data_IF_470725108725
#
_entry.id   IF_470725108725
#
_cell.length_a   1.000
_cell.length_b   1.000
_cell.length_c   1.000
_cell.angle_alpha   90.00
_cell.angle_beta   90.00
_cell.angle_gamma   90.00
#
_symmetry.space_group_name_H-M   'P 1'
#
loop_
_entity.id
_entity.type
_entity.pdbx_description
1 polymer ?
#
# COMPACT_ATOMS: atom_id res chain seq x y z
N UNK A 1 74.41 41.19 0.56
CA UNK A 1 72.63 40.76 1.22
C UNK A 1 72.16 40.25 0.23
N UNK A 2 72.61 40.28 -1.11
CA UNK A 2 71.58 39.24 -2.11
C UNK A 2 71.56 37.54 -1.83
N UNK A 3 72.72 37.02 -0.91
CA UNK A 3 73.03 35.51 -0.91
C UNK A 3 71.77 34.91 0.46
N UNK A 4 71.82 35.82 1.17
CA UNK A 4 70.74 35.48 2.40
C UNK A 4 69.25 35.79 1.81
N UNK A 5 69.22 37.11 1.62
CA UNK A 5 67.50 37.23 0.63
C UNK A 5 67.30 35.93 -0.27
N UNK A 6 67.88 35.18 -0.86
CA UNK A 6 67.63 34.58 -1.62
C UNK A 6 67.51 32.73 -1.03
N UNK A 7 68.19 32.47 0.41
CA UNK A 7 68.19 31.42 1.15
C UNK A 7 66.81 31.70 1.83
N UNK A 8 66.56 32.65 2.30
CA UNK A 8 65.14 32.50 2.78
C UNK A 8 64.01 32.65 2.03
N UNK A 9 63.89 32.99 1.35
CA UNK A 9 62.96 32.64 0.02
C UNK A 9 62.98 31.26 -0.34
N UNK A 10 64.21 30.57 -0.88
CA UNK A 10 64.16 29.02 -0.96
C UNK A 10 63.21 28.54 0.62
N UNK A 11 63.55 28.78 1.56
CA UNK A 11 63.18 28.06 3.12
C UNK A 11 61.87 28.48 2.95
N UNK A 12 61.46 29.63 2.53
CA UNK A 12 59.30 29.83 3.05
C UNK A 12 58.99 29.38 1.72
N UNK A 13 59.68 29.02 0.67
CA UNK A 13 59.26 28.09 -0.75
C UNK A 13 59.01 26.47 -0.32
N UNK A 14 60.50 26.33 0.34
CA UNK A 14 60.06 24.84 1.19
C UNK A 14 58.96 24.31 2.05
N UNK A 15 59.03 25.55 3.09
CA UNK A 15 58.19 25.21 4.44
C UNK A 15 56.61 25.59 3.45
N UNK A 16 56.57 26.16 2.37
CA UNK A 16 55.31 26.32 1.82
C UNK A 16 54.80 24.79 1.18
N UNK A 17 56.07 23.96 0.47
CA UNK A 17 55.43 23.13 -0.29
C UNK A 17 55.38 22.29 0.37
N UNK A 18 56.02 21.71 1.95
CA UNK A 18 55.92 20.76 3.10
C UNK A 18 54.50 21.13 3.28
N UNK A 19 54.24 22.59 3.71
CA UNK A 19 52.41 22.73 4.47
C UNK A 19 52.12 21.99 3.41
N UNK A 20 51.73 22.78 2.09
CA UNK A 20 50.79 21.72 0.97
C UNK A 20 50.82 19.80 1.17
N UNK A 21 52.24 19.50 0.89
CA UNK A 21 52.25 18.03 1.09
C UNK A 21 51.89 17.23 2.14
N UNK A 22 52.17 17.98 3.64
CA UNK A 22 51.59 17.79 4.68
C UNK A 22 50.08 17.71 5.26
N UNK A 23 49.14 18.66 4.41
CA UNK A 23 47.92 18.77 4.15
C UNK A 23 47.44 17.53 3.34
N UNK A 24 48.11 16.50 2.44
CA UNK A 24 47.66 15.75 1.70
C UNK A 24 47.85 14.69 2.34
N UNK A 25 48.31 14.45 3.82
CA UNK A 25 48.67 13.23 4.50
C UNK A 25 47.82 12.98 5.63
N UNK A 26 47.09 13.93 5.63
CA UNK A 26 45.81 14.05 6.67
C UNK A 26 44.32 14.20 6.08
N UNK A 27 43.30 13.15 6.44
CA UNK A 27 42.11 13.55 6.23
C UNK A 27 41.13 13.64 7.10
N UNK A 28 40.42 14.48 7.71
CA UNK A 28 39.05 14.58 8.03
C UNK A 28 37.93 13.45 8.03
N UNK A 29 37.54 12.81 8.92
CA UNK A 29 36.11 11.95 8.89
C UNK A 29 34.90 13.63 9.76
N UNK A 30 33.74 13.48 9.20
CA UNK A 30 33.17 13.85 9.76
C UNK A 30 31.76 12.90 10.81
N UNK A 31 31.43 12.95 11.46
CA UNK A 31 30.36 12.72 12.40
C UNK A 31 29.50 12.00 11.13
N UNK A 32 28.72 10.57 11.22
CA UNK A 32 28.08 10.11 10.73
C UNK A 32 28.66 9.58 9.38
N UNK A 33 29.74 9.82 9.53
CA UNK A 33 30.79 9.18 7.64
C UNK A 33 31.82 8.29 8.21
N UNK A 34 32.20 7.65 7.32
CA UNK A 34 33.48 6.83 7.29
C UNK A 34 33.90 7.17 6.05
N UNK A 35 35.13 6.92 6.04
CA UNK A 35 35.57 7.09 4.67
C UNK A 35 36.81 5.91 4.19
N UNK A 36 37.09 5.54 2.90
CA UNK A 36 37.78 4.30 2.17
C UNK A 36 38.86 4.93 1.67
N UNK A 37 39.94 4.78 2.26
CA UNK A 37 40.87 5.14 1.75
C UNK A 37 42.20 4.47 0.55
N UNK A 38 42.32 4.35 -0.39
CA UNK A 38 43.15 3.59 -1.17
C UNK A 38 44.78 3.74 -0.83
N UNK A 39 45.79 2.80 -0.42
CA UNK A 39 47.22 3.41 -0.38
C UNK A 39 47.69 3.18 -1.72
N UNK A 40 48.77 4.02 -1.98
CA UNK A 40 49.26 3.60 -3.25
C UNK A 40 49.70 2.17 -3.78
N UNK A 41 49.49 1.30 -2.61
CA UNK A 41 50.22 0.05 -3.11
C UNK A 41 48.93 -1.13 -2.55
N UNK A 42 47.88 -0.20 -3.25
CA UNK A 42 46.37 -1.00 -3.50
C UNK A 42 45.70 -0.99 -2.17
N UNK A 43 46.14 -1.12 -0.89
CA UNK A 43 45.46 -1.61 0.30
C UNK A 43 44.22 -0.49 0.63
N UNK A 44 43.01 -0.83 0.84
CA UNK A 44 42.24 -0.24 1.41
C UNK A 44 42.35 -0.53 3.44
N UNK A 45 42.16 1.06 3.68
CA UNK A 45 41.82 1.77 4.88
C UNK A 45 40.76 2.38 5.18
N UNK A 46 39.99 2.16 6.66
CA UNK A 46 38.92 2.47 6.83
C UNK A 46 39.07 3.49 7.74
N UNK A 47 38.15 4.35 7.73
CA UNK A 47 38.55 5.79 8.95
C UNK A 47 36.88 5.91 9.29
N UNK A 48 36.90 5.59 10.59
CA UNK A 48 35.63 5.13 11.02
C UNK A 48 34.75 6.44 11.97
N UNK A 49 36.36 6.52 12.76
CA UNK A 49 35.96 7.85 13.65
C UNK A 49 36.28 9.37 13.24
N UNK A 50 35.51 10.27 13.69
CA UNK A 50 35.24 11.41 13.84
C UNK A 50 36.60 12.11 14.18
N UNK A 51 36.98 12.99 13.31
CA UNK A 51 38.17 13.84 13.27
C UNK A 51 39.54 14.06 12.28
N UNK A 52 40.80 13.89 12.82
CA UNK A 52 41.72 14.23 11.65
C UNK A 52 42.57 12.58 12.26
N UNK A 53 42.54 12.11 10.42
CA UNK A 53 43.70 10.68 10.55
C UNK A 53 44.84 11.13 9.71
N UNK A 54 45.76 10.54 10.15
CA UNK A 54 46.82 10.26 9.67
C UNK A 54 46.94 9.17 8.53
N UNK A 55 46.58 9.38 7.13
CA UNK A 55 46.32 8.87 5.92
C UNK A 55 47.52 8.08 4.99
N UNK A 56 48.65 9.05 5.19
CA UNK A 56 49.76 8.80 4.08
C UNK A 56 49.23 9.28 2.84
N UNK A 57 50.29 9.09 2.09
CA UNK A 57 49.89 9.31 0.96
C UNK A 57 49.05 8.26 0.27
N UNK A 58 47.54 8.38 -0.22
CA UNK A 58 46.34 7.78 -0.59
C UNK A 58 46.49 8.30 -2.25
N UNK A 59 46.13 7.02 -3.22
CA UNK A 59 45.95 6.91 -4.16
C UNK A 59 44.37 7.32 -4.59
N UNK A 60 43.16 7.38 -3.62
CA UNK A 60 41.83 7.56 -3.93
C UNK A 60 41.04 7.52 -2.27
N UNK A 61 40.30 8.69 -2.08
CA UNK A 61 39.73 8.60 -0.81
C UNK A 61 38.16 8.54 -1.38
N UNK A 62 37.06 7.59 -0.76
CA UNK A 62 35.63 7.73 -1.02
C UNK A 62 34.98 8.03 0.21
N UNK A 63 33.81 8.93 -0.02
CA UNK A 63 33.25 8.99 1.36
C UNK A 63 31.90 8.82 1.25
N UNK A 64 31.43 7.87 2.45
CA UNK A 64 30.56 7.36 2.61
C UNK A 64 29.65 8.02 3.87
N UNK A 65 28.22 7.93 3.56
CA UNK A 65 27.32 7.89 4.84
C UNK A 65 26.92 6.51 5.99
N UNK A 66 26.81 6.81 6.45
CA UNK A 66 27.00 5.84 7.94
C UNK A 66 25.43 5.55 7.37
N UNK A 67 24.19 6.35 7.25
CA UNK A 67 22.89 6.15 7.40
C UNK A 67 22.38 6.76 6.36
N UNK A 68 21.56 6.70 5.78
CA UNK A 68 20.52 7.14 4.56
C UNK A 68 18.98 6.41 4.22
N UNK A 69 18.59 7.57 3.84
CA UNK A 69 16.88 7.20 3.82
C UNK A 69 16.90 7.62 1.42
N UNK A 70 16.40 6.46 1.01
CA UNK A 70 16.05 6.78 -0.15
C UNK A 70 14.80 6.36 -0.75
N UNK A 71 14.44 7.62 -1.56
CA UNK A 71 13.01 7.73 -1.70
C UNK A 71 12.86 6.77 -3.07
N UNK A 72 12.07 6.45 -3.61
CA UNK A 72 11.45 5.69 -4.87
C UNK A 72 9.75 6.18 -4.70
N UNK A 73 10.06 6.95 -6.04
CA UNK A 73 8.60 7.73 -6.45
C UNK A 73 8.15 8.45 -7.66
N UNK A 74 6.82 8.02 -8.15
CA UNK A 74 6.98 8.50 -9.57
C UNK A 74 6.61 10.27 -9.56
N UNK A 75 6.59 11.01 -8.60
CA UNK A 75 7.07 12.56 -8.30
C UNK A 75 7.85 12.90 -8.92
N UNK A 76 8.07 14.17 -10.03
CA UNK A 76 8.91 14.83 -10.65
C UNK A 76 9.56 15.59 -9.49
N UNK A 77 8.56 16.31 -8.63
CA UNK A 77 9.67 16.35 -7.33
C UNK A 77 10.28 16.24 -6.63
N UNK A 78 10.74 14.77 -6.47
CA UNK A 78 11.42 13.90 -5.32
C UNK A 78 12.07 13.99 -5.92
N UNK A 79 13.92 14.46 -5.21
CA UNK A 79 15.16 13.91 -5.82
C UNK A 79 15.58 12.43 -5.71
N UNK A 80 14.36 11.65 -5.61
CA UNK A 80 13.98 10.08 -5.63
C UNK A 80 14.52 9.26 -6.88
N UNK A 81 14.17 7.76 -6.79
CA UNK A 81 14.71 7.05 -7.86
C UNK A 81 13.18 7.14 -8.17
N UNK A 82 12.89 6.31 -9.33
CA UNK A 82 11.54 6.00 -9.91
C UNK A 82 10.61 5.05 -9.09
N UNK A 83 9.51 5.26 -9.22
CA UNK A 83 8.77 4.42 -8.54
C UNK A 83 8.64 2.77 -8.62
N UNK A 84 8.38 2.07 -7.90
CA UNK A 84 8.85 0.04 -8.25
C UNK A 84 7.81 -0.41 -8.34
N UNK A 85 7.83 -0.65 -9.66
CA UNK A 85 6.95 -1.21 -10.91
C UNK A 85 6.53 -2.75 -10.28
N UNK A 86 5.15 -3.58 -9.68
CA UNK A 86 5.19 -4.91 -9.31
C UNK A 86 3.69 -5.45 -10.00
N UNK A 87 3.80 -6.53 -9.93
CA UNK A 87 2.81 -7.23 -10.20
C UNK A 87 2.04 -8.07 -9.03
N UNK A 88 0.80 -7.92 -9.05
CA UNK A 88 0.38 -8.88 -7.74
C UNK A 88 -0.28 -10.01 -8.50
N UNK A 89 -0.95 -11.06 -7.23
CA UNK A 89 -1.42 -12.36 -7.44
C UNK A 89 -2.17 -12.23 -8.27
N UNK A 90 -3.03 -11.80 -8.41
CA UNK A 90 -4.57 -11.62 -9.23
C UNK A 90 -4.31 -11.03 -10.25
N UNK A 91 -2.63 -10.99 -10.80
CA UNK A 91 -2.40 -10.43 -12.16
C UNK A 91 -2.71 -8.46 -11.92
N UNK A 92 -2.98 -8.10 -10.90
CA UNK A 92 -3.05 -6.41 -11.13
C UNK A 92 -1.75 -6.12 -11.04
N UNK A 93 -1.26 -4.69 -11.79
CA UNK A 93 -0.81 -4.60 -12.09
C UNK A 93 -0.33 -3.11 -11.08
N UNK A 94 0.59 -2.39 -10.51
CA UNK A 94 1.11 -1.51 -9.50
C UNK A 94 2.16 -0.78 -9.46
N UNK A 95 2.10 0.85 -9.43
CA UNK A 95 3.45 0.95 -8.69
C UNK A 95 3.46 1.57 -7.27
N UNK A 96 4.86 1.14 -6.75
CA UNK A 96 4.53 1.27 -5.19
C UNK A 96 5.67 2.38 -5.17
N UNK A 97 5.56 3.62 -4.45
CA UNK A 97 5.84 5.08 -3.30
C UNK A 97 6.34 4.45 -2.49
N UNK A 98 7.52 5.12 -1.97
CA UNK A 98 8.05 5.35 -0.25
C UNK A 98 9.61 5.23 0.07
N UNK A 99 9.70 5.35 1.01
CA UNK A 99 11.31 5.13 1.21
C UNK A 99 11.70 4.16 1.96
N UNK A 100 12.70 3.66 2.00
CA UNK A 100 13.92 3.08 2.68
C UNK A 100 14.99 4.02 3.26
N UNK A 101 14.49 3.63 4.59
CA UNK A 101 16.12 3.75 5.84
C UNK A 101 16.95 2.76 6.27
N UNK A 102 18.36 3.11 5.70
CA UNK A 102 19.21 1.70 5.93
C UNK A 102 20.73 2.72 6.99
N UNK A 103 21.12 1.95 7.01
CA UNK A 103 22.07 1.69 8.18
C UNK A 103 23.56 0.73 7.30
N UNK A 104 24.78 1.59 6.56
CA UNK A 104 25.60 0.96 5.97
C UNK A 104 26.35 -0.26 7.46
N UNK A 105 27.28 -1.42 7.39
CA UNK A 105 28.01 -1.82 8.14
C UNK A 105 28.49 -1.31 8.82
N UNK A 106 28.69 -1.33 10.18
CA UNK A 106 29.60 -1.11 11.16
C UNK A 106 30.91 -1.34 11.25
N UNK A 107 31.39 -2.72 10.65
CA UNK A 107 32.37 -3.68 11.02
C UNK A 107 33.30 -3.28 9.17
N UNK A 108 34.64 -3.09 9.22
CA UNK A 108 35.51 -2.96 8.59
C UNK A 108 35.95 -3.60 6.75
N UNK A 109 35.66 -5.08 7.53
CA UNK A 109 35.14 -5.87 6.20
C UNK A 109 34.53 -5.93 5.09
N UNK A 110 32.98 -5.88 5.72
CA UNK A 110 31.97 -5.77 5.38
C UNK A 110 31.89 -4.12 4.54
N UNK A 111 32.16 -2.97 5.15
CA UNK A 111 32.47 -2.13 4.52
C UNK A 111 33.67 -1.99 3.20
N UNK A 112 34.61 -2.96 3.45
CA UNK A 112 35.82 -2.97 2.39
C UNK A 112 34.86 -3.79 0.83
N UNK A 113 34.21 -5.06 1.68
CA UNK A 113 33.78 -5.99 0.78
C UNK A 113 32.75 -4.83 0.02
N UNK A 114 31.63 -4.09 0.71
CA UNK A 114 30.45 -2.77 -0.22
C UNK A 114 31.70 -2.48 -0.95
N UNK A 115 32.53 -1.57 -1.00
CA UNK A 115 33.31 -0.51 -1.49
C UNK A 115 33.70 -1.22 -2.76
N UNK A 116 34.04 -2.86 -2.34
CA UNK A 116 35.25 -3.49 -3.80
C UNK A 116 33.61 -3.70 -4.62
N UNK A 117 32.92 -4.37 -4.78
CA UNK A 117 32.05 -5.41 -5.30
C UNK A 117 30.45 -4.51 -5.71
N UNK A 118 30.30 -3.07 -4.91
CA UNK A 118 29.26 -2.34 -5.43
C UNK A 118 29.42 -1.08 -5.89
N UNK A 119 30.77 -0.77 -5.60
CA UNK A 119 31.42 0.84 -6.52
C UNK A 119 32.01 1.38 -5.70
N UNK A 120 32.63 2.20 -5.91
CA UNK A 120 33.87 3.37 -5.27
C UNK A 120 33.17 4.97 -5.33
N UNK A 121 31.92 4.81 -4.73
CA UNK A 121 31.01 5.96 -4.53
C UNK A 121 29.97 5.64 -3.26
N UNK A 122 29.20 6.41 -2.74
CA UNK A 122 28.29 6.14 -1.69
C UNK A 122 26.92 6.02 -3.08
N UNK A 123 26.65 6.66 -3.96
CA UNK A 123 25.69 6.57 -4.74
C UNK A 123 25.70 5.28 -5.24
N UNK A 124 26.49 4.85 -5.83
CA UNK A 124 26.91 3.30 -6.32
C UNK A 124 26.27 2.33 -5.75
N UNK A 125 26.82 2.65 -4.08
CA UNK A 125 26.25 1.66 -3.78
C UNK A 125 24.79 1.62 -2.72
N UNK A 126 24.43 2.62 -3.19
CA UNK A 126 22.86 3.12 -2.71
C UNK A 126 22.24 2.27 -4.12
N UNK A 127 22.78 2.74 -5.59
CA UNK A 127 21.85 2.07 -6.77
C UNK A 127 22.38 0.82 -6.54
N UNK A 128 22.91 -0.08 -6.74
CA UNK A 128 23.54 -1.24 -7.11
C UNK A 128 23.58 -2.01 -5.80
N UNK A 129 22.90 -1.64 -4.88
CA UNK A 129 22.79 -2.75 -3.60
C UNK A 129 21.37 -2.44 -3.13
N UNK A 130 21.36 -0.73 -2.35
CA UNK A 130 19.73 -0.57 -1.39
C UNK A 130 18.73 -0.63 -2.60
N UNK A 131 18.90 0.29 -3.87
CA UNK A 131 17.48 0.13 -5.14
C UNK A 131 17.70 -0.96 -5.10
N UNK A 132 18.59 -2.03 -5.69
CA UNK A 132 18.37 -3.00 -6.63
C UNK A 132 17.53 -3.91 -5.70
N UNK A 133 17.87 -4.09 -4.29
CA UNK A 133 17.58 -5.38 -3.50
C UNK A 133 16.02 -4.90 -3.03
N UNK A 134 16.34 -3.92 -2.34
CA UNK A 134 14.86 -3.42 -2.07
C UNK A 134 13.61 -3.60 -3.57
N UNK A 135 13.41 -3.05 -4.70
CA UNK A 135 12.97 -3.37 -6.06
C UNK A 135 13.27 -5.26 -5.93
N UNK A 136 14.01 -5.78 -5.97
CA UNK A 136 13.95 -7.21 -6.31
C UNK A 136 13.12 -8.17 -4.70
N UNK A 137 13.22 -7.49 -3.81
CA UNK A 137 12.31 -7.93 -2.75
C UNK A 137 10.92 -7.23 -2.40
N UNK A 138 10.59 -6.41 -3.18
CA UNK A 138 9.18 -5.79 -3.31
C UNK A 138 8.69 -6.52 -4.26
N UNK A 139 8.94 -6.39 -5.57
CA UNK A 139 9.06 -7.74 -6.76
C UNK A 139 8.59 -9.00 -6.58
N UNK A 140 9.74 -9.29 -5.71
CA UNK A 140 8.97 -11.18 -5.14
C UNK A 140 8.13 -11.36 -3.98
N UNK A 141 7.89 -10.25 -3.21
CA UNK A 141 6.85 -10.16 -2.62
C UNK A 141 5.33 -9.68 -2.74
N UNK A 142 5.28 -8.86 -3.83
CA UNK A 142 3.85 -8.69 -4.88
C UNK A 142 2.89 -10.26 -4.87
N UNK A 143 3.97 -11.09 -4.98
CA UNK A 143 2.49 -12.20 -5.92
C UNK A 143 2.18 -12.64 -4.74
N UNK A 144 2.67 -12.67 -3.30
CA UNK A 144 2.10 -12.98 -2.19
C UNK A 144 0.27 -12.39 -1.94
N UNK A 145 0.33 -10.86 -2.01
CA UNK A 145 -0.74 -10.13 -1.80
C UNK A 145 -1.59 -10.28 -3.47
N UNK A 146 -3.11 -10.02 -3.23
CA UNK A 146 -3.80 -9.36 -4.17
C UNK A 146 -3.85 -7.86 -4.46
N UNK A 147 -3.87 -7.35 -5.22
CA UNK A 147 -3.43 -5.98 -5.55
C UNK A 147 -4.43 -4.79 -4.64
N UNK A 148 -5.83 -5.22 -4.74
CA UNK A 148 -7.30 -4.44 -3.94
C UNK A 148 -6.63 -4.41 -2.04
N UNK A 149 -6.02 -5.97 -2.00
CA UNK A 149 -5.42 -6.31 -0.66
C UNK A 149 -3.86 -5.40 0.21
N UNK A 150 -3.09 -5.48 -0.98
CA UNK A 150 -1.91 -4.25 -0.71
C UNK A 150 -2.56 -3.00 -0.39
N UNK A 151 -3.36 -2.75 -1.19
CA UNK A 151 -3.78 -1.50 -1.68
C UNK A 151 -4.48 -0.44 0.23
N UNK A 152 -5.31 -1.73 0.40
CA UNK A 152 -6.01 -1.37 0.91
C UNK A 152 -6.25 -1.88 3.00
N UNK A 153 -6.39 -2.98 2.69
CA UNK A 153 -6.48 -3.60 4.32
C UNK A 153 -5.25 -4.92 4.49
N UNK A 154 -4.55 -5.07 3.83
CA UNK A 154 -3.29 -5.81 4.15
C UNK A 154 -2.01 -5.04 3.70
N UNK A 155 -2.60 -3.74 3.66
CA UNK A 155 -0.67 -2.96 3.40
C UNK A 155 0.09 -3.33 4.24
N UNK A 156 -0.35 -3.66 5.94
CA UNK A 156 0.72 -3.91 6.84
C UNK A 156 1.81 -4.76 6.66
N UNK A 157 0.59 -6.10 6.51
CA UNK A 157 1.25 -7.41 6.41
C UNK A 157 2.32 -7.35 5.19
N UNK A 158 1.67 -7.03 3.98
CA UNK A 158 2.76 -6.60 2.87
C UNK A 158 4.16 -5.85 3.36
N UNK A 159 4.49 -4.38 3.93
CA UNK A 159 5.26 -4.43 4.47
C UNK A 159 5.92 -4.98 5.19
N UNK A 160 5.20 -5.47 6.50
CA UNK A 160 6.09 -6.68 7.29
C UNK A 160 6.57 -7.76 6.41
N UNK A 161 6.57 -8.46 5.40
CA UNK A 161 6.48 -9.44 4.75
C UNK A 161 8.19 -8.82 3.59
N UNK A 162 7.77 -7.84 3.05
CA UNK A 162 8.78 -6.92 2.28
C UNK A 162 10.02 -7.01 3.49
N UNK A 163 9.95 -6.06 4.60
CA UNK A 163 11.06 -5.86 5.54
C UNK A 163 11.62 -7.24 6.21
N UNK A 164 10.62 -8.33 6.28
CA UNK A 164 11.46 -9.69 6.76
C UNK A 164 12.29 -10.45 5.72
N UNK A 165 11.74 -10.28 4.02
CA UNK A 165 12.38 -10.48 3.31
C UNK A 165 13.79 -9.97 2.97
N UNK A 166 13.86 -8.15 3.36
CA UNK A 166 14.99 -7.98 2.99
C UNK A 166 16.03 -8.16 4.30
N UNK A 167 15.80 -8.50 5.72
CA UNK A 167 16.72 -8.76 6.30
C UNK A 167 17.24 -10.97 6.25
N UNK A 168 15.83 -11.32 6.11
CA UNK A 168 16.06 -12.26 6.00
C UNK A 168 16.55 -13.31 4.36
N UNK A 169 16.35 -12.81 3.67
CA UNK A 169 16.29 -13.43 2.07
C UNK A 169 14.71 -13.82 1.60
N UNK A 170 14.98 -13.89 0.15
CA UNK A 170 13.82 -14.13 -0.28
C UNK A 170 13.03 -15.66 -0.11
N UNK A 171 11.65 -15.73 0.46
CA UNK A 171 11.15 -16.71 0.63
C UNK A 171 10.83 -17.53 -0.47
N UNK A 172 10.83 -18.78 -0.04
CA UNK A 172 10.57 -19.60 -1.61
C UNK A 172 8.99 -20.09 -1.87
N UNK A 173 8.29 -19.40 -2.52
CA UNK A 173 7.00 -19.52 -3.11
C UNK A 173 6.24 -20.87 -3.73
N UNK A 174 5.26 -20.97 -2.87
CA UNK A 174 4.50 -22.10 -3.28
C UNK A 174 3.32 -21.55 -4.04
N UNK A 175 3.28 -22.36 -5.11
CA UNK A 175 1.82 -21.92 -5.75
C UNK A 175 0.83 -22.79 -5.66
N UNK A 176 -0.67 -22.86 -5.01
CA UNK A 176 -1.28 -23.86 -5.29
C UNK A 176 -2.92 -23.06 -5.96
N UNK A 177 -3.43 -23.98 -6.61
CA UNK A 177 -4.66 -24.23 -7.20
C UNK A 177 -5.97 -24.05 -6.55
N UNK A 178 -6.39 -23.47 -5.91
CA UNK A 178 -7.72 -23.52 -5.01
C UNK A 178 -9.32 -23.46 -6.17
N UNK A 179 -10.14 -24.24 -5.69
CA UNK A 179 -11.31 -24.00 -6.53
C UNK A 179 -12.27 -23.53 -5.41
N UNK A 180 -12.41 -21.94 -5.44
CA UNK A 180 -13.31 -21.28 -4.84
C UNK A 180 -14.91 -20.91 -5.04
N UNK A 181 -16.35 -20.62 -4.09
CA UNK A 181 -17.08 -20.44 -4.53
C UNK A 181 -17.08 -18.69 -4.72
N UNK A 182 -17.47 -18.15 -6.23
CA UNK A 182 -17.42 -16.79 -6.08
C UNK A 182 -18.52 -16.23 -5.24
N UNK A 183 -18.72 -15.11 -5.42
CA UNK A 183 -19.79 -13.85 -4.40
C UNK A 183 -21.26 -14.98 -5.17
N UNK A 184 -21.31 -14.99 -6.09
CA UNK A 184 -22.60 -15.63 -7.11
C UNK A 184 -22.98 -17.29 -6.61
N UNK A 185 -22.22 -17.92 -5.92
CA UNK A 185 -21.98 -19.52 -5.90
C UNK A 185 -21.37 -20.19 -6.80
N UNK A 186 -20.78 -19.53 -7.83
CA UNK A 186 -20.05 -20.43 -8.97
C UNK A 186 -18.44 -21.01 -8.65
N UNK A 187 -18.05 -21.93 -8.74
CA UNK A 187 -16.85 -22.45 -8.71
C UNK A 187 -16.18 -21.94 -9.76
N UNK A 188 -15.16 -21.12 -8.73
CA UNK A 188 -13.84 -20.61 -9.62
C UNK A 188 -12.03 -20.69 -9.17
N UNK A 189 -11.39 -20.52 -9.71
CA UNK A 189 -10.62 -21.22 -9.83
C UNK A 189 -9.61 -20.15 -9.11
N UNK A 190 -9.14 -20.33 -8.03
CA UNK A 190 -7.67 -18.82 -7.78
C UNK A 190 -6.34 -19.71 -7.30
N UNK A 191 -5.62 -19.20 -7.72
CA UNK A 191 -4.12 -19.32 -7.87
C UNK A 191 -3.43 -18.61 -6.00
N UNK A 192 -3.50 -19.34 -5.36
CA UNK A 192 -2.92 -18.83 -4.08
C UNK A 192 -1.50 -18.73 -3.90
N UNK A 193 -0.89 -18.01 -3.17
CA UNK A 193 0.78 -18.03 -3.55
C UNK A 193 0.97 -17.89 -1.80
N UNK A 194 2.08 -19.15 -1.26
CA UNK A 194 2.37 -18.95 0.25
C UNK A 194 3.80 -18.84 0.37
N UNK A 195 3.98 -19.10 1.69
CA UNK A 195 5.71 -19.28 2.24
C UNK A 195 5.75 -20.61 2.03
N UNK A 196 6.85 -21.47 2.01
CA UNK A 196 7.12 -22.38 2.13
C UNK A 196 7.77 -22.58 3.57
N UNK A 197 7.42 -23.62 4.46
CA UNK A 197 7.61 -23.55 5.72
C UNK A 197 8.59 -25.15 5.76
N UNK A 198 9.53 -24.75 6.64
CA UNK A 198 10.23 -26.28 7.24
C UNK A 198 9.18 -27.27 7.99
N UNK A 199 9.93 -28.52 8.70
CA UNK A 199 9.20 -29.45 10.00
C UNK A 199 9.32 -28.18 10.87
N UNK A 200 9.92 -26.91 11.62
CA UNK A 200 10.21 -26.45 12.51
C UNK A 200 9.19 -25.13 12.82
N UNK A 201 8.72 -24.62 11.41
CA UNK A 201 7.19 -23.49 10.82
C UNK A 201 8.08 -22.89 10.90
N UNK A 202 9.28 -22.66 10.42
CA UNK A 202 10.48 -21.18 9.74
C UNK A 202 9.94 -21.51 8.32
N UNK A 203 10.27 -19.99 7.65
CA UNK A 203 9.92 -19.79 6.31
C UNK A 203 11.44 -20.39 5.82
N UNK A 204 11.12 -20.92 4.65
CA UNK A 204 12.16 -21.80 3.70
C UNK A 204 12.58 -20.44 3.20
N UNK A 205 14.12 -20.17 3.00
CA UNK A 205 14.68 -19.06 2.06
C UNK A 205 15.19 -19.60 0.97
N UNK A 206 15.02 -19.40 -0.35
CA UNK A 206 14.96 -19.23 -1.80
C UNK A 206 16.57 -18.30 -2.09
N UNK A 207 16.79 -17.09 -1.44
CA UNK A 207 17.29 -16.94 -1.63
C UNK A 207 18.26 -16.01 -0.74
N UNK A 208 19.77 -15.65 -0.08
CA UNK A 208 19.96 -14.70 1.05
C UNK A 208 20.15 -13.54 0.98
N UNK A 209 19.79 -12.87 1.74
CA UNK A 209 19.59 -11.59 1.96
C UNK A 209 20.76 -10.47 1.46
N UNK A 210 21.08 -9.90 0.96
CA UNK A 210 22.04 -8.87 0.58
C UNK A 210 22.29 -8.03 1.52
N UNK A 211 21.36 -7.20 2.09
CA UNK A 211 21.45 -6.53 3.72
C UNK A 211 22.50 -7.43 4.64
N UNK A 212 21.85 -8.51 4.45
CA UNK A 212 22.28 -9.57 6.01
C UNK A 212 24.04 -9.78 5.70
N UNK A 213 24.52 -10.20 4.40
CA UNK A 213 25.22 -10.69 3.63
C UNK A 213 26.55 -9.53 3.87
N UNK A 214 26.44 -8.05 3.75
CA UNK A 214 27.01 -7.13 3.47
C UNK A 214 26.87 -6.45 4.87
N UNK A 215 26.24 -6.69 6.23
CA UNK A 215 25.65 -6.20 7.25
C UNK A 215 25.15 -5.05 7.14
N UNK A 216 24.34 -4.72 6.04
CA UNK A 216 23.81 -3.44 5.93
C UNK A 216 22.61 -3.61 6.83
N UNK A 217 22.34 -2.83 7.34
CA UNK A 217 21.10 -2.59 8.68
C UNK A 217 19.71 -2.04 8.13
N UNK A 218 17.95 -2.31 8.05
CA UNK A 218 17.12 -2.21 7.73
C UNK A 218 16.89 -0.89 8.80
N UNK A 219 16.50 0.10 9.09
CA UNK A 219 16.13 1.00 9.78
C UNK A 219 14.40 1.11 9.78
N UNK A 220 14.08 0.72 8.69
CA UNK A 220 12.76 1.03 8.46
C UNK A 220 12.37 1.25 7.31
N UNK A 221 11.20 0.58 6.43
CA UNK A 221 10.77 0.67 5.13
C UNK A 221 9.10 1.67 5.53
N UNK A 222 8.87 2.46 4.34
CA UNK A 222 7.53 3.06 4.72
C UNK A 222 7.17 3.12 3.23
N UNK A 223 6.02 2.29 2.50
CA UNK A 223 4.81 2.19 1.50
C UNK A 223 4.20 3.62 1.78
N UNK A 224 4.18 4.82 1.34
CA UNK A 224 3.33 5.71 1.36
C UNK A 224 1.95 5.31 0.22
N UNK A 225 2.25 4.97 -0.45
CA UNK A 225 1.26 4.53 -2.27
C UNK A 225 1.40 3.54 -3.01
N UNK A 226 0.59 2.71 -3.00
CA UNK A 226 0.16 2.04 -4.09
C UNK A 226 -0.86 2.09 -5.36
N UNK A 227 0.08 2.77 -6.16
CA UNK A 227 -0.92 3.09 -7.48
C UNK A 227 -0.96 2.06 -8.02
N UNK A 228 -2.39 1.85 -8.50
CA UNK A 228 -3.05 0.56 -8.95
C UNK A 228 -3.82 0.82 -10.55
N UNK A 229 -3.46 0.10 -11.27
CA UNK A 229 -3.92 0.40 -13.03
C UNK A 229 -4.89 0.57 -12.99
N UNK A 230 -5.63 1.43 -13.91
CA UNK A 230 -6.73 1.97 -13.83
C UNK A 230 -7.80 1.29 -14.15
N UNK A 231 -8.01 -0.12 -14.70
CA UNK A 231 -8.94 -0.85 -14.66
C UNK A 231 -9.23 -1.63 -13.55
N UNK A 232 -7.78 -1.72 -12.76
CA UNK A 232 -8.63 -2.75 -11.47
C UNK A 232 -8.98 -1.73 -10.37
N UNK A 233 -8.88 -0.27 -10.48
CA UNK A 233 -9.77 0.82 -9.71
C UNK A 233 -10.82 1.12 -9.83
N UNK A 234 -10.95 1.29 -11.09
CA UNK A 234 -12.93 0.90 -11.93
C UNK A 234 -13.52 0.01 -11.48
N UNK A 235 -12.77 -1.40 -11.58
CA UNK A 235 -13.30 -2.63 -11.01
C UNK A 235 -13.55 -2.29 -9.07
N UNK A 236 -12.63 -1.86 -8.05
CA UNK A 236 -12.84 -1.70 -6.77
C UNK A 236 -13.69 -0.54 -6.81
N UNK A 237 -14.05 0.62 -7.58
CA UNK A 237 -14.96 1.14 -7.59
C UNK A 237 -16.44 0.80 -7.65
N UNK A 238 -16.33 0.06 -8.88
CA UNK A 238 -17.77 -0.32 -9.22
C UNK A 238 -18.39 -1.63 -8.24
N UNK A 239 -17.28 -2.26 -7.69
CA UNK A 239 -17.90 -3.34 -6.49
C UNK A 239 -17.88 -2.24 -5.34
N UNK A 240 -17.09 -1.39 -4.67
CA UNK A 240 -17.64 -0.43 -3.63
C UNK A 240 -19.06 0.51 -3.96
N UNK A 241 -19.50 0.77 -5.35
CA UNK A 241 -20.72 1.52 -5.38
C UNK A 241 -21.97 0.11 -5.22
N UNK A 242 -21.44 -1.19 -5.87
CA UNK A 242 -22.75 -2.30 -5.81
C UNK A 242 -23.02 -2.02 -4.30
N UNK A 243 -22.15 -2.17 -3.42
CA UNK A 243 -21.82 -2.75 -2.32
C UNK A 243 -22.54 -1.79 -1.43
N UNK A 244 -22.51 -0.53 -1.45
CA UNK A 244 -22.97 1.01 -1.25
C UNK A 244 -24.56 0.61 -1.43
N UNK A 245 -25.23 0.19 -3.01
CA UNK A 245 -26.36 -0.02 -2.91
C UNK A 245 -26.98 -0.58 -2.69
N UNK A 246 -26.17 -2.04 -2.08
CA UNK A 246 -26.89 -3.13 -1.33
C UNK A 246 -27.14 -2.86 0.15
N UNK A 247 -26.07 -2.21 0.58
CA UNK A 247 -26.51 -1.54 1.97
C UNK A 247 -27.28 -0.90 2.24
N UNK A 248 -27.67 0.20 1.39
CA UNK A 248 -28.75 1.41 1.45
C UNK A 248 -30.01 0.71 1.12
N UNK A 249 -29.95 -0.48 0.12
CA UNK A 249 -31.37 -1.32 0.35
C UNK A 249 -31.80 -1.96 1.41
N UNK A 250 -30.69 -2.79 2.02
CA UNK A 250 -31.10 -3.45 3.30
C UNK A 250 -31.10 -2.49 4.64
N UNK A 251 -30.37 -1.24 4.57
CA UNK A 251 -31.08 -0.29 5.23
C UNK A 251 -32.74 0.33 4.49
N UNK A 252 -32.93 0.41 3.99
CA UNK A 252 -34.42 0.75 3.72
C UNK A 252 -35.35 -0.40 3.88
N UNK A 253 -34.88 -1.85 3.89
CA UNK A 253 -36.00 -2.77 4.37
C UNK A 253 -35.79 -2.94 5.85
N UNK A 254 -34.96 -2.77 6.32
CA UNK A 254 -35.26 -2.61 8.28
C UNK A 254 -35.71 -2.01 8.09
N UNK A 255 -35.89 -0.19 7.99
CA UNK A 255 -36.71 1.05 8.49
C UNK A 255 -37.93 0.47 7.87
N UNK A 256 -37.93 0.47 6.73
CA UNK A 256 -40.01 -0.18 6.32
C UNK A 256 -40.12 -0.64 7.15
N UNK A 257 -39.68 -2.25 7.62
CA UNK A 257 -40.06 -2.85 8.71
C UNK A 257 -40.50 -2.56 10.12
N UNK A 258 -39.59 -1.47 10.53
CA UNK A 258 -39.56 -1.51 11.87
C UNK A 258 -41.16 0.00 11.84
N UNK A 259 -41.30 0.22 10.46
CA UNK A 259 -42.31 2.27 10.42
C UNK A 259 -43.79 0.43 10.29
N UNK A 260 -43.78 -0.56 9.83
CA UNK A 260 -44.94 -1.76 9.25
C UNK A 260 -44.94 -2.09 10.92
N UNK A 261 -44.42 -2.57 11.80
CA UNK A 261 -44.56 -3.02 13.02
C UNK A 261 -44.57 -1.87 14.07
N UNK A 262 -44.30 -0.90 14.09
CA UNK A 262 -45.21 0.48 14.82
C UNK A 262 -46.37 0.94 14.52
N UNK A 263 -46.80 0.92 12.94
CA UNK A 263 -47.82 1.04 12.61
C UNK A 263 -48.56 -0.33 13.10
N UNK A 264 -48.52 -1.22 13.24
CA UNK A 264 -49.04 -2.34 14.03
C UNK A 264 -49.13 -1.92 14.90
N UNK A 265 -48.14 -1.68 15.89
CA UNK A 265 -48.76 -1.39 17.16
C UNK A 265 -49.15 -0.66 17.57
N UNK A 266 -49.28 0.76 16.69
CA UNK A 266 -50.16 1.65 17.30
C UNK A 266 -51.84 1.23 16.94
N UNK A 267 -51.75 0.55 15.74
CA UNK A 267 -53.30 -0.02 15.24
C UNK A 267 -53.52 -0.57 16.36
N UNK A 268 -52.97 -1.68 17.02
CA UNK A 268 -53.53 -2.23 18.31
C UNK A 268 -53.53 -1.72 19.65
N UNK A 269 -52.76 -0.71 19.65
CA UNK A 269 -53.01 0.42 20.99
C UNK A 269 -55.08 1.13 20.70
N UNK A 270 -55.00 1.57 19.40
CA UNK A 270 -56.22 2.03 19.02
C UNK A 270 -57.30 1.21 19.13
N UNK A 271 -56.90 -0.07 18.75
CA UNK A 271 -57.88 -0.83 18.60
C UNK A 271 -58.33 -1.56 20.57
N UNK A 272 -56.99 -1.65 21.31
CA UNK A 272 -57.84 -1.75 22.55
C UNK A 272 -57.53 -0.49 23.61
N UNK A 273 -57.61 0.58 23.06
CA UNK A 273 -58.23 1.92 23.93
C UNK A 273 -60.10 1.67 23.35
N UNK A 274 -59.91 1.44 22.19
CA UNK A 274 -61.36 1.51 21.57
C UNK A 274 -62.30 0.50 22.16
N UNK A 275 -61.96 -0.49 22.52
CA UNK A 275 -62.72 -1.37 23.36
C UNK A 275 -63.00 -1.23 24.71
N UNK A 276 -62.24 -0.32 25.23
CA UNK A 276 -62.78 0.26 26.66
C UNK A 276 -63.47 1.53 26.46
N UNK A 277 -64.03 1.94 25.43
CA UNK A 277 -65.32 2.56 24.95
C UNK A 277 -66.43 2.11 24.19
N UNK A 278 -67.27 1.65 24.74
CA UNK A 278 -69.00 1.79 24.66
C UNK A 278 -68.96 1.44 23.30
N UNK A 279 -69.76 0.52 22.35
CA UNK A 279 -71.10 0.34 22.04
C UNK A 279 -70.92 0.97 20.75
N UNK A 280 -70.15 1.70 20.06
CA UNK A 280 -69.69 2.24 18.96
C UNK A 280 -69.10 1.29 17.98
N UNK A 281 -68.60 -0.22 18.18
CA UNK A 281 -67.81 -0.65 18.16
C UNK A 281 -68.30 -1.52 17.14
N UNK A 282 -69.16 -1.66 16.55
CA UNK A 282 -69.26 -2.54 15.23
C UNK A 282 -68.67 -1.61 13.66
N UNK A 283 -68.76 -0.29 13.85
CA UNK A 283 -68.20 0.27 12.76
C UNK A 283 -66.55 0.21 12.74
N UNK A 284 -66.06 0.47 14.39
CA UNK A 284 -64.92 0.27 14.58
C UNK A 284 -64.05 -0.89 14.21
N UNK A 285 -64.92 -2.13 14.27
CA UNK A 285 -64.32 -3.57 14.20
C UNK A 285 -63.78 -3.57 12.69
N UNK A 286 -64.34 -3.16 11.54
CA UNK A 286 -64.84 -3.07 10.31
C UNK A 286 -63.40 -2.16 10.16
N UNK A 287 -63.32 -0.91 9.91
CA UNK A 287 -62.17 0.28 10.05
C UNK A 287 -61.02 -0.89 10.65
N UNK A 288 -60.95 -1.11 11.66
CA UNK A 288 -59.53 -2.23 12.38
C UNK A 288 -59.24 -3.11 11.79
N UNK A 289 -60.19 -4.02 10.91
CA UNK A 289 -59.84 -5.06 9.99
C UNK A 289 -59.21 -4.44 8.70
N UNK A 290 -60.03 -3.41 8.11
CA UNK A 290 -59.04 -2.63 6.80
C UNK A 290 -57.67 -2.21 6.97
N UNK A 291 -57.55 -1.36 8.50
CA UNK A 291 -56.12 -0.88 8.58
C UNK A 291 -55.49 -2.18 8.54
N UNK A 292 -55.49 -3.46 9.36
CA UNK A 292 -54.77 -4.40 8.73
C UNK A 292 -54.42 -5.02 7.44
N UNK A 293 -55.80 -4.53 6.98
CA UNK A 293 -55.50 -5.55 5.47
C UNK A 293 -55.03 -4.68 4.41
N UNK A 294 -54.42 -3.29 5.21
CA UNK A 294 -53.85 -2.05 4.16
C UNK A 294 -52.29 -2.37 4.94
N UNK A 295 -51.88 -2.17 6.09
CA UNK A 295 -50.42 -2.77 6.69
C UNK A 295 -50.25 -4.24 6.05
N UNK A 296 -50.97 -4.99 6.33
CA UNK A 296 -50.35 -6.50 5.41
C UNK A 296 -50.31 -6.13 3.68
N UNK A 297 -50.51 -4.72 3.20
CA UNK A 297 -50.60 -4.83 1.54
C UNK A 297 -49.36 -4.16 1.10
N UNK A 298 -49.61 -2.87 2.39
CA UNK A 298 -47.89 -1.90 2.63
C UNK A 298 -46.45 -2.59 2.97
N UNK A 299 -46.78 -3.96 3.77
CA UNK A 299 -46.16 -5.10 4.10
C UNK A 299 -45.32 -5.52 3.26
N UNK A 300 -46.67 -6.36 1.92
CA UNK A 300 -46.40 -7.01 0.50
C UNK A 300 -45.80 -6.13 -0.16
N UNK A 301 -46.28 -4.98 -0.68
CA UNK A 301 -45.71 -3.80 -1.15
C UNK A 301 -43.71 -3.64 -1.16
N UNK A 302 -43.46 -3.49 0.31
CA UNK A 302 -42.29 -3.42 0.63
C UNK A 302 -41.29 -4.55 0.63
N UNK A 303 -42.10 -6.15 0.83
CA UNK A 303 -41.26 -7.13 0.67
C UNK A 303 -40.84 -6.95 -0.72
N UNK A 304 -41.56 -6.49 -1.54
CA UNK A 304 -41.71 -6.58 -3.42
C UNK A 304 -40.54 -5.67 -3.68
N UNK A 305 -40.57 -4.74 -3.27
CA UNK A 305 -39.78 -3.20 -3.45
C UNK A 305 -38.02 -3.80 -2.83
N UNK A 306 -38.01 -4.81 -1.61
CA UNK A 306 -36.92 -5.09 -0.76
C UNK A 306 -36.31 -6.23 -1.71
N UNK A 307 -37.63 -7.10 -2.68
CA UNK A 307 -37.20 -8.18 -3.56
C UNK A 307 -36.31 -7.78 -4.75
N UNK A 308 -37.11 -6.25 -5.33
CA UNK A 308 -36.80 -5.85 -6.50
C UNK A 308 -35.08 -5.31 -6.09
N UNK A 309 -34.63 -4.38 -5.25
CA UNK A 309 -33.65 -3.47 -4.96
C UNK A 309 -32.82 -5.01 -4.61
N UNK A 310 -32.77 -6.01 -3.56
CA UNK A 310 -31.84 -7.14 -3.41
C UNK A 310 -31.62 -7.87 -5.36
N UNK A 311 -32.29 -7.80 -6.32
CA UNK A 311 -32.46 -8.54 -7.37
C UNK A 311 -31.45 -7.26 -8.14
N UNK A 312 -31.68 -5.67 -7.92
CA UNK A 312 -30.71 -5.14 -8.81
C UNK A 312 -29.43 -4.97 -8.38
N UNK A 313 -29.12 -5.52 -6.94
CA UNK A 313 -27.64 -5.77 -6.31
C UNK A 313 -27.38 -6.73 -6.96
N UNK A 314 -27.68 -8.36 -6.96
CA UNK A 314 -27.36 -9.57 -7.40
C UNK A 314 -26.97 -9.01 -9.15
N UNK A 315 -27.43 -8.33 -9.72
CA UNK A 315 -27.47 -8.26 -11.18
C UNK A 315 -26.27 -7.38 -11.48
N UNK A 316 -26.19 -5.79 -10.60
CA UNK A 316 -24.90 -5.43 -10.84
C UNK A 316 -23.60 -6.09 -10.25
N UNK A 317 -23.46 -7.01 -9.46
CA UNK A 317 -22.20 -8.05 -8.82
C UNK A 317 -21.95 -8.82 -10.24
N UNK A 318 -23.35 -9.24 -10.63
CA UNK A 318 -22.93 -10.22 -11.73
C UNK A 318 -22.18 -9.79 -13.20
N UNK A 319 -22.62 -7.97 -13.21
CA UNK A 319 -22.31 -7.73 -14.51
C UNK A 319 -20.89 -6.96 -13.97
N UNK A 320 -20.42 -6.41 -12.65
CA UNK A 320 -19.36 -6.43 -12.83
C UNK A 320 -18.25 -7.85 -12.90
N UNK A 321 -18.67 -8.98 -11.98
CA UNK A 321 -18.10 -9.66 -12.26
C UNK A 321 -17.78 -10.44 -13.97
N UNK A 322 -18.90 -10.11 -15.10
CA UNK A 322 -18.68 -10.15 -16.06
C UNK A 322 -18.20 -9.14 -17.09
N UNK A 323 -17.76 -8.43 -16.24
CA UNK A 323 -16.76 -7.43 -16.96
C UNK A 323 -15.54 -7.85 -16.32
N UNK A 324 -15.30 -8.09 -14.93
CA UNK A 324 -13.89 -8.79 -14.72
C UNK A 324 -13.35 -9.74 -15.58
N UNK A 325 -14.04 -10.88 -15.82
CA UNK A 325 -13.78 -11.91 -16.62
C UNK A 325 -13.48 -11.87 -17.95
N UNK A 326 -13.99 -10.62 -18.85
CA UNK A 326 -13.91 -9.81 -19.86
C UNK A 326 -12.49 -9.56 -20.12
N UNK A 327 -12.43 -8.57 -19.02
CA UNK A 327 -11.20 -8.09 -18.93
C UNK A 327 -10.01 -8.76 -18.99
N UNK A 328 -9.89 -9.94 -18.11
CA UNK A 328 -8.92 -11.45 -18.20
C UNK A 328 -9.22 -11.74 -19.60
N UNK A 329 -10.19 -12.12 -19.95
CA UNK A 329 -10.14 -12.88 -21.27
C UNK A 329 -9.68 -12.32 -22.33
N UNK A 330 -9.62 -10.68 -22.38
CA UNK A 330 -8.84 -10.05 -23.65
C UNK A 330 -7.42 -9.69 -23.62
N UNK A 331 -7.44 -9.66 -21.99
CA UNK A 331 -5.89 -9.55 -21.40
C UNK A 331 -5.07 -10.90 -22.25
N UNK A 332 -5.41 -11.80 -22.08
CA UNK A 332 -5.36 -12.94 -22.08
C UNK A 332 -5.18 -13.33 -23.58
N UNK A 333 -6.16 -12.81 -24.56
CA UNK A 333 -6.25 -13.31 -26.17
C UNK A 333 -5.20 -12.06 -26.55
N UNK A 334 -4.92 -11.09 -26.20
CA UNK A 334 -3.78 -10.15 -26.69
C UNK A 334 -2.36 -10.95 -26.12
N UNK A 335 -2.17 -11.36 -25.09
CA UNK A 335 -1.26 -11.69 -24.69
C UNK A 335 -0.71 -13.42 -25.50
N UNK A 336 -1.73 -13.91 -26.05
CA UNK A 336 -1.53 -15.22 -26.60
C UNK A 336 -1.25 -14.62 -28.71
N UNK A 337 -1.85 -13.46 -28.89
CA UNK A 337 -1.94 -12.67 -30.37
C UNK A 337 -0.51 -12.74 -30.61
N UNK A 338 -0.05 -12.16 -29.34
CA UNK A 338 1.48 -11.43 -29.70
C UNK A 338 2.85 -12.13 -29.24
N UNK A 339 2.30 -12.91 -28.65
CA UNK A 339 3.74 -14.10 -28.65
C UNK A 339 4.78 -13.42 -27.67
N UNK A 340 4.56 -13.13 -26.53
CA UNK A 340 5.02 -12.00 -25.63
C UNK A 340 5.68 -13.31 -24.32
N UNK A 341 6.61 -12.65 -24.14
CA UNK A 341 7.23 -13.28 -22.86
C UNK A 341 7.05 -13.23 -22.12
N UNK A 342 7.17 -14.17 -20.88
CA UNK A 342 6.61 -13.86 -19.52
C UNK A 342 6.89 -12.55 -18.52
N UNK A 343 7.53 -11.86 -19.05
CA UNK A 343 8.02 -10.25 -19.03
C UNK A 343 7.21 -9.02 -19.86
N UNK A 344 6.95 -9.42 -20.56
CA UNK A 344 6.22 -8.77 -21.32
C UNK A 344 4.37 -8.78 -21.15
N UNK A 345 4.17 -9.84 -20.91
CA UNK A 345 3.22 -9.99 -19.85
C UNK A 345 2.86 -9.19 -18.80
N UNK A 346 4.04 -9.37 -17.84
CA UNK A 346 3.96 -8.40 -16.60
C UNK A 346 4.00 -7.39 -16.73
N UNK A 347 4.56 -6.94 -17.55
CA UNK A 347 4.81 -5.45 -18.02
C UNK A 347 2.52 -4.66 -18.58
N UNK A 348 2.22 -5.63 -18.94
CA UNK A 348 0.94 -4.92 -19.58
C UNK A 348 0.14 -5.79 -18.39
N UNK A 349 -0.46 -6.74 -17.42
CA UNK A 349 -0.89 -6.32 -16.47
C UNK A 349 -0.82 -5.17 -15.18
N UNK A 350 0.71 -5.13 -15.24
CA UNK A 350 1.07 -3.84 -14.40
C UNK A 350 0.24 -1.89 -14.80
N UNK A 351 0.60 -2.24 -16.50
CA UNK A 351 0.12 -1.01 -16.53
C UNK A 351 -1.95 -0.90 -16.83
N UNK A 352 -2.77 -2.28 -16.68
CA UNK A 352 -3.78 -1.87 -16.07
C UNK A 352 -4.15 -1.69 -14.98
N UNK A 353 -3.49 -2.28 -13.82
CA UNK A 353 -3.52 -2.15 -12.50
C UNK A 353 -3.76 -0.49 -12.58
N UNK A 354 -2.72 0.53 -12.90
CA UNK A 354 -2.51 2.12 -12.37
C UNK A 354 -4.00 2.17 -13.01
N UNK A 355 -4.36 2.23 -13.94
CA UNK A 355 -5.64 3.08 -14.65
C UNK A 355 -6.08 3.05 -13.47
N UNK A 356 -6.69 2.12 -12.90
CA UNK A 356 -8.28 1.77 -12.31
C UNK A 356 -7.92 2.79 -10.69
N UNK A 357 -6.93 2.69 -10.25
CA UNK A 357 -6.21 3.71 -9.29
C UNK A 357 -6.58 5.24 -9.28
N UNK A 358 -6.17 5.65 -10.40
CA UNK A 358 -6.66 6.82 -10.98
C UNK A 358 -8.47 7.48 -10.69
N UNK A 359 -9.22 6.18 -11.56
CA UNK A 359 -10.68 6.40 -11.60
C UNK A 359 -11.07 6.26 -10.00
N UNK A 360 -10.60 5.82 -8.94
CA UNK A 360 -11.08 5.62 -7.50
C UNK A 360 -11.08 6.95 -7.56
N UNK A 361 -9.80 7.81 -7.58
CA UNK A 361 -9.51 9.07 -6.45
C UNK A 361 -10.44 10.39 -7.11
N UNK A 362 -11.18 9.78 -8.41
CA UNK A 362 -11.77 11.17 -8.37
C UNK A 362 -13.23 10.99 -8.16
N UNK A 363 -13.60 9.79 -7.39
CA UNK A 363 -14.67 9.66 -6.90
C UNK A 363 -15.19 10.55 -5.45
N UNK A 364 -16.28 11.94 -6.60
CA UNK A 364 -17.08 12.68 -5.74
C UNK A 364 -17.86 11.31 -4.10
N UNK A 365 -17.61 10.87 -3.44
CA UNK A 365 -18.28 10.26 -2.22
C UNK A 365 -19.48 10.99 -2.10
N UNK A 366 -21.07 10.60 -2.50
CA UNK A 366 -21.75 11.62 -2.35
C UNK A 366 -21.70 11.60 -0.57
N UNK A 367 -22.05 12.81 -0.63
CA UNK A 367 -22.70 13.53 0.91
C UNK A 367 -24.18 13.76 0.87
N UNK A 368 -24.48 12.09 1.81
CA UNK A 368 -25.81 11.68 1.81
C UNK A 368 -26.20 13.02 2.59
N UNK A 369 -26.71 14.70 1.84
CA UNK A 369 -27.70 15.08 2.52
C UNK A 369 -29.10 14.67 3.11
N UNK A 370 -29.15 14.25 4.07
CA UNK A 370 -30.35 14.38 5.16
C UNK A 370 -31.00 15.73 5.10
N UNK A 371 -31.66 15.83 3.76
CA UNK A 371 -32.57 17.05 4.05
C UNK A 371 -34.06 16.04 4.99
N UNK A 372 -34.17 16.95 6.56
CA UNK A 372 -34.71 16.32 7.10
C UNK A 372 -36.31 17.40 6.71
N UNK A 373 -37.27 16.45 6.10
CA UNK A 373 -38.46 17.22 5.65
C UNK A 373 -39.09 17.95 6.99
N UNK A 374 -39.86 19.02 7.36
CA UNK A 374 -40.64 19.49 8.41
C UNK A 374 -41.35 18.52 8.84
N UNK A 375 -41.44 17.77 10.00
CA UNK A 375 -42.29 17.31 10.86
C UNK A 375 -41.65 16.05 12.01
N UNK A 376 -41.24 16.36 12.77
CA UNK A 376 -40.48 15.23 13.64
C UNK A 376 -39.18 14.46 13.76
N UNK A 377 -38.44 15.20 14.45
CA UNK A 377 -37.03 14.74 14.68
C UNK A 377 -36.95 13.56 14.96
N UNK A 378 -36.13 12.59 14.49
CA UNK A 378 -36.00 11.36 14.86
C UNK A 378 -34.95 11.02 15.83
N UNK A 379 -35.21 10.32 16.91
CA UNK A 379 -33.59 10.53 18.17
C UNK A 379 -32.46 10.17 17.44
N UNK A 380 -32.38 8.58 16.37
CA UNK A 380 -31.68 8.24 15.25
C UNK A 380 -30.57 9.36 14.75
N UNK A 381 -31.52 10.18 14.00
CA UNK A 381 -30.96 11.70 13.19
C UNK A 381 -30.16 12.46 14.06
N UNK A 382 -30.58 12.45 15.14
CA UNK A 382 -29.86 13.79 15.96
C UNK A 382 -28.44 12.99 16.44
N UNK A 383 -28.19 11.49 16.85
CA UNK A 383 -26.64 11.21 17.31
C UNK A 383 -25.81 11.12 16.13
N UNK A 384 -26.45 10.74 14.70
CA UNK A 384 -26.11 11.16 13.48
C UNK A 384 -24.96 12.52 13.08
N UNK A 385 -26.36 13.32 13.30
CA UNK A 385 -25.10 14.50 13.01
C UNK A 385 -24.52 15.29 14.30
N UNK A 386 -24.81 15.04 15.54
CA UNK A 386 -23.30 15.23 16.32
C UNK A 386 -22.32 14.21 16.52
N UNK A 387 -22.39 13.21 16.24
CA UNK A 387 -21.16 12.59 15.52
C UNK A 387 -20.21 12.61 14.56
N UNK A 388 -21.38 13.35 13.40
CA UNK A 388 -20.37 14.23 12.35
C UNK A 388 -20.15 15.79 12.64
N UNK A 389 -20.29 16.41 13.87
CA UNK A 389 -20.03 17.52 14.07
C UNK A 389 -18.84 17.67 14.81
N UNK A 390 -19.21 16.74 15.97
CA UNK A 390 -17.43 16.11 17.06
C UNK A 390 -16.67 15.71 16.03
N UNK A 391 -16.73 14.97 14.57
CA UNK A 391 -15.57 14.46 13.85
C UNK A 391 -14.71 15.90 13.07
N UNK A 392 -15.71 17.02 12.67
CA UNK A 392 -15.42 17.60 11.86
C UNK A 392 -14.70 19.26 13.11
N UNK A 393 -15.42 19.16 14.34
CA UNK A 393 -14.40 19.76 15.57
C UNK A 393 -12.84 19.19 15.95
N UNK A 394 -12.88 18.05 15.86
CA UNK A 394 -11.37 17.34 15.54
C UNK A 394 -10.46 17.35 14.86
N UNK A 395 -10.99 18.00 13.69
CA UNK A 395 -10.13 18.19 12.37
C UNK A 395 -9.77 19.40 11.93
N UNK A 396 -10.31 20.10 12.60
CA UNK A 396 -9.70 21.82 12.64
C UNK A 396 -8.72 21.88 13.94
#
# INVERSE_FOLDING_TARGET
MGKFFKGSVIAVIVLLVAIICSVKLFERVDAGTYKICQKLNGNLIVLDKPGWHYTGYVSNITKYNMAGIYQFSDNDEDEGGQSIGVIFRDGTKGHINGNIQYMLPVDNESRIALHTIYGRSNEQVINNLIIKSTSEVVKATSPFFKGEGAYSYDKANFIKMVEDQLEKGLFTQVKETVTIKDELGKDTTEVLVYTKKDKNGNEVISKESKFDKFGVQLLGLNIEDIKLDDKAMEFIEKRKEVALEALVAQQSMETAKQAAETAKAKAREMVEVQRGREEVEKMKAVTAAEKEKEVAKLEAEQRLITAQLNRQAAEEDAKALIVKKEAEAKANAKLVQAGLTPLEKANIEKETAIGVARELAKMNVPQIIVTGGEKGINPLDMVGVNQALEIQKKLK
#
